data_IF_273053540947
#
_entry.id   IF_273053540947
#
_cell.length_a   1.000
_cell.length_b   1.000
_cell.length_c   1.000
_cell.angle_alpha   90.00
_cell.angle_beta   90.00
_cell.angle_gamma   90.00
#
_symmetry.space_group_name_H-M   'P 1'
#
loop_
_entity.id
_entity.type
_entity.pdbx_description
1 polymer ?
#
# COMPACT_ATOMS: atom_id res chain seq x y z
N UNK A 1 -32.93 -3.23 -105.28
CA UNK A 1 -32.28 -2.40 -104.61
C UNK A 1 -31.99 -2.89 -103.22
N UNK A 2 -30.76 -3.02 -102.61
CA UNK A 2 -30.35 -2.75 -101.30
C UNK A 2 -29.88 -1.56 -100.75
N UNK A 3 -30.69 -0.79 -99.50
CA UNK A 3 -29.52 -1.48 -98.69
C UNK A 3 -29.72 -1.15 -97.10
N UNK A 4 -29.21 -2.57 -95.96
CA UNK A 4 -27.94 -2.07 -95.42
C UNK A 4 -28.82 -2.16 -93.44
N UNK A 5 -27.70 -2.80 -93.09
CA UNK A 5 -28.01 -2.83 -91.20
C UNK A 5 -27.64 -1.80 -91.06
N UNK A 6 -28.21 -1.62 -89.26
CA UNK A 6 -26.98 -1.25 -88.64
C UNK A 6 -27.71 -1.73 -86.66
N UNK A 7 -27.08 -2.24 -86.21
CA UNK A 7 -27.24 -2.74 -84.79
C UNK A 7 -26.62 -1.84 -84.24
N UNK A 8 -27.17 -1.80 -82.40
CA UNK A 8 -27.04 -0.89 -81.12
C UNK A 8 -27.14 -1.96 -79.94
N UNK A 9 -26.17 -2.40 -79.37
CA UNK A 9 -26.29 -3.40 -78.22
C UNK A 9 -26.91 -2.49 -76.91
N UNK A 10 -27.35 -3.28 -75.66
CA UNK A 10 -27.55 -2.86 -74.72
C UNK A 10 -26.62 -2.36 -73.70
N UNK A 11 -26.76 -1.03 -73.31
CA UNK A 11 -25.75 -0.32 -72.26
C UNK A 11 -26.29 -1.39 -70.56
N UNK A 12 -25.36 -2.02 -70.18
CA UNK A 12 -25.82 -2.35 -68.67
C UNK A 12 -25.75 -0.68 -67.68
N UNK A 13 -25.78 -1.16 -66.33
CA UNK A 13 -25.54 0.25 -65.95
C UNK A 13 -24.24 -0.55 -64.84
N UNK A 14 -23.05 -0.21 -64.41
CA UNK A 14 -22.63 -0.74 -64.19
C UNK A 14 -22.95 -0.20 -62.13
N UNK A 15 -23.29 -1.27 -61.41
CA UNK A 15 -23.57 -1.00 -59.94
C UNK A 15 -22.21 -0.94 -59.61
N UNK A 16 -21.73 0.34 -58.99
CA UNK A 16 -20.86 0.58 -57.90
C UNK A 16 -20.72 0.68 -56.25
N UNK A 17 -20.18 -0.45 -56.06
CA UNK A 17 -20.16 -1.42 -54.83
C UNK A 17 -19.33 -0.01 -54.05
N UNK A 18 -19.64 0.48 -53.10
CA UNK A 18 -18.48 0.99 -52.40
C UNK A 18 -18.95 0.83 -51.07
N UNK A 19 -17.98 -0.17 -50.87
CA UNK A 19 -17.61 -0.51 -49.21
C UNK A 19 -17.28 0.46 -48.41
N UNK A 20 -17.78 0.92 -47.92
CA UNK A 20 -17.43 1.71 -46.52
C UNK A 20 -17.00 1.29 -45.38
N UNK A 21 -15.47 0.88 -45.28
CA UNK A 21 -14.66 0.78 -44.08
C UNK A 21 -15.23 1.31 -43.36
N UNK A 22 -16.11 0.65 -42.45
CA UNK A 22 -15.95 1.52 -40.89
C UNK A 22 -15.03 1.11 -40.08
N UNK A 23 -13.93 2.17 -40.04
CA UNK A 23 -12.79 2.16 -39.10
C UNK A 23 -13.63 2.58 -37.83
N UNK A 24 -13.42 1.37 -36.88
CA UNK A 24 -13.56 1.22 -35.94
C UNK A 24 -12.10 2.06 -35.27
N UNK A 25 -12.30 3.33 -34.98
CA UNK A 25 -11.60 4.12 -33.94
C UNK A 25 -12.17 3.48 -32.98
N UNK A 26 -11.22 2.35 -31.88
CA UNK A 26 -11.74 2.23 -30.47
C UNK A 26 -10.91 3.72 -29.94
N UNK A 27 -11.86 4.80 -29.81
CA UNK A 27 -11.61 5.92 -28.77
C UNK A 27 -11.13 4.96 -27.46
N UNK A 28 -10.22 4.60 -27.63
CA UNK A 28 -9.41 4.01 -25.71
C UNK A 28 -9.65 4.75 -24.97
N UNK A 29 -10.75 5.21 -24.51
CA UNK A 29 -11.00 5.92 -23.31
C UNK A 29 -10.36 5.46 -21.96
N UNK A 30 -9.27 6.32 -21.50
CA UNK A 30 -8.40 6.04 -20.21
C UNK A 30 -9.31 5.79 -19.28
N UNK A 31 -9.20 4.36 -18.45
CA UNK A 31 -9.36 4.17 -17.46
C UNK A 31 -9.76 4.79 -16.39
N UNK A 32 -10.67 5.00 -15.46
CA UNK A 32 -10.91 6.19 -14.46
C UNK A 32 -10.31 5.05 -13.61
N UNK A 33 -9.39 6.15 -12.08
CA UNK A 33 -8.91 5.68 -11.40
C UNK A 33 -9.45 5.48 -10.53
N UNK A 34 -9.29 4.84 -9.13
CA UNK A 34 -10.36 4.24 -7.87
C UNK A 34 -9.72 3.59 -7.00
N UNK A 35 -8.74 4.53 -6.65
CA UNK A 35 -7.89 4.34 -5.08
C UNK A 35 -8.39 4.38 -4.19
N UNK A 36 -7.88 3.54 -3.02
CA UNK A 36 -8.48 2.96 -2.05
C UNK A 36 -8.18 3.87 -0.86
N UNK A 37 -6.97 4.44 -0.76
CA UNK A 37 -6.63 5.17 0.40
C UNK A 37 -6.08 6.80 0.09
N UNK A 38 -5.36 7.08 -1.12
CA UNK A 38 -5.86 8.51 -1.51
C UNK A 38 -6.89 8.55 -2.46
N UNK A 39 -7.32 9.62 -2.24
CA UNK A 39 -8.60 10.47 -2.22
C UNK A 39 -8.34 11.22 -3.66
N UNK A 40 -8.50 11.16 -4.94
CA UNK A 40 -8.30 11.78 -6.21
C UNK A 40 -8.65 13.70 -5.81
N UNK A 41 -9.38 14.04 -5.16
CA UNK A 41 -9.62 15.42 -4.80
C UNK A 41 -8.69 16.06 -4.02
N UNK A 42 -7.61 14.94 -3.08
CA UNK A 42 -6.94 15.66 -2.60
C UNK A 42 -5.53 16.00 -3.42
N UNK A 43 -5.27 14.97 -4.49
CA UNK A 43 -4.63 14.94 -5.13
C UNK A 43 -4.53 16.08 -6.39
N UNK A 44 -6.17 15.94 -7.00
CA UNK A 44 -6.06 17.27 -7.06
C UNK A 44 -5.76 18.92 -6.81
N UNK A 45 -6.33 19.00 -5.32
CA UNK A 45 -6.06 20.19 -4.36
C UNK A 45 -4.09 20.41 -3.81
N UNK A 46 -3.61 19.36 -4.38
CA UNK A 46 -2.02 19.44 -3.78
C UNK A 46 -1.69 19.68 -5.85
N UNK A 47 -2.41 19.57 -6.76
CA UNK A 47 -1.76 19.96 -8.11
C UNK A 47 -2.28 21.61 -8.34
N UNK A 48 -3.20 22.08 -7.97
CA UNK A 48 -3.57 23.21 -7.61
C UNK A 48 -2.54 23.86 -6.80
N UNK A 49 -2.42 23.83 -5.47
CA UNK A 49 -1.14 24.51 -4.42
C UNK A 49 -0.16 24.41 -5.39
N UNK A 50 0.62 23.46 -5.88
CA UNK A 50 2.04 23.13 -6.81
C UNK A 50 1.67 24.59 -7.96
N UNK A 51 0.53 24.58 -8.86
CA UNK A 51 0.03 25.46 -9.82
C UNK A 51 1.00 26.98 -9.33
N UNK A 52 0.14 27.30 -7.71
CA UNK A 52 0.31 28.27 -7.47
C UNK A 52 1.19 28.58 -6.68
N UNK A 53 2.71 27.42 -6.77
CA UNK A 53 3.82 27.73 -6.09
C UNK A 53 4.14 27.89 -4.63
N UNK A 54 3.08 27.28 -4.02
CA UNK A 54 2.90 26.97 -2.77
C UNK A 54 4.15 26.14 -1.66
N UNK A 55 5.27 26.50 -1.10
CA UNK A 55 6.43 26.30 -1.25
C UNK A 55 6.36 24.93 0.03
N UNK A 56 5.48 24.53 0.54
CA UNK A 56 5.20 23.18 0.82
C UNK A 56 5.51 22.58 -0.26
N UNK A 57 4.43 22.19 -0.98
CA UNK A 57 4.09 21.28 -2.11
C UNK A 57 4.80 21.52 -3.06
N UNK A 58 5.83 22.42 -3.51
CA UNK A 58 6.73 22.20 -4.17
C UNK A 58 8.21 21.77 -3.76
N UNK A 59 8.25 21.91 -2.29
CA UNK A 59 9.07 20.61 -1.59
C UNK A 59 8.59 19.72 -1.75
N UNK A 60 7.61 19.14 -1.64
CA UNK A 60 7.33 17.65 -1.06
C UNK A 60 7.27 17.45 -2.95
N UNK A 61 6.74 18.12 -3.45
CA UNK A 61 6.64 17.71 -5.26
C UNK A 61 8.40 17.44 -5.56
N UNK A 62 8.96 18.21 -5.19
CA UNK A 62 10.80 18.06 -5.94
C UNK A 62 10.90 16.42 -4.81
N UNK A 63 10.92 16.53 -3.90
CA UNK A 63 11.27 14.83 -2.98
C UNK A 63 10.39 14.00 -3.94
N UNK A 64 9.36 13.86 -4.38
CA UNK A 64 8.65 12.72 -5.31
C UNK A 64 9.63 12.30 -6.37
N UNK A 65 10.11 13.70 -7.24
CA UNK A 65 10.05 13.66 -8.73
C UNK A 65 11.83 12.94 -8.32
N UNK A 66 12.54 13.67 -7.53
CA UNK A 66 13.75 12.96 -6.93
C UNK A 66 13.57 11.61 -6.67
N UNK A 67 13.20 11.24 -6.21
CA UNK A 67 12.97 9.64 -5.81
C UNK A 67 12.04 9.12 -6.95
N UNK A 68 11.25 8.91 -7.94
CA UNK A 68 10.79 8.65 -8.91
C UNK A 68 11.96 8.74 -9.86
N UNK A 69 12.93 9.43 -10.00
CA UNK A 69 14.29 9.94 -11.34
C UNK A 69 14.66 8.57 -10.64
N UNK A 70 15.01 8.33 -9.37
CA UNK A 70 16.29 7.31 -8.76
C UNK A 70 15.67 5.65 -9.18
N UNK A 71 14.15 5.75 -8.70
CA UNK A 71 13.37 4.40 -9.42
C UNK A 71 13.72 4.37 -10.62
N UNK A 72 13.62 5.34 -11.54
CA UNK A 72 12.99 5.10 -12.98
C UNK A 72 14.42 3.74 -13.51
N UNK A 73 15.92 4.28 -12.70
CA UNK A 73 17.28 4.12 -12.84
C UNK A 73 17.63 2.59 -12.33
N UNK A 74 16.65 1.96 -11.50
CA UNK A 74 17.11 0.83 -10.80
C UNK A 74 16.52 -0.49 -11.98
N UNK A 75 17.36 -1.89 -11.73
CA UNK A 75 16.38 -2.50 -12.38
C UNK A 75 15.19 -3.16 -11.99
N UNK A 76 14.39 -4.03 -13.05
CA UNK A 76 13.06 -4.34 -12.03
C UNK A 76 13.72 -5.66 -11.03
N UNK A 77 12.83 -5.63 -9.83
CA UNK A 77 12.97 -5.94 -8.70
C UNK A 77 11.86 -7.52 -9.01
N UNK A 78 12.25 -9.15 -8.36
CA UNK A 78 11.68 -10.28 -8.35
C UNK A 78 12.36 -11.03 -7.43
N UNK A 79 11.14 -11.95 -6.78
CA UNK A 79 11.57 -12.44 -5.80
C UNK A 79 12.46 -13.54 -6.27
N UNK A 80 12.96 -13.89 -7.47
CA UNK A 80 13.94 -14.62 -8.26
C UNK A 80 15.56 -13.92 -8.00
N UNK A 81 16.03 -12.89 -7.54
CA UNK A 81 16.91 -12.37 -7.34
C UNK A 81 17.70 -12.47 -5.79
N UNK A 82 16.58 -13.27 -5.14
CA UNK A 82 17.40 -13.91 -3.80
C UNK A 82 18.34 -15.10 -4.09
N UNK A 83 19.37 -15.19 -3.42
CA UNK A 83 20.30 -16.47 -3.24
C UNK A 83 19.49 -17.37 -2.40
N UNK A 84 19.07 -17.10 -1.37
CA UNK A 84 18.65 -18.43 -0.43
C UNK A 84 17.09 -18.64 -1.19
N UNK A 85 16.84 -20.05 -1.06
CA UNK A 85 15.32 -20.63 -1.42
C UNK A 85 14.87 -20.85 -0.46
N UNK A 86 13.47 -20.83 -0.20
CA UNK A 86 12.69 -21.17 0.98
C UNK A 86 12.39 -23.05 0.80
N UNK A 87 12.43 -23.47 2.09
CA UNK A 87 11.89 -25.10 1.91
C UNK A 87 11.43 -25.38 1.42
N UNK A 88 10.20 -24.93 0.29
CA UNK A 88 9.74 -25.56 -0.49
C UNK A 88 10.27 -25.92 -1.56
N UNK A 89 11.80 -25.07 -1.99
CA UNK A 89 12.58 -25.40 -2.97
C UNK A 89 12.04 -24.63 -4.42
N UNK A 90 10.83 -24.23 -4.19
CA UNK A 90 10.09 -22.97 -5.16
C UNK A 90 10.87 -21.27 -5.18
N UNK A 91 12.05 -20.72 -5.99
CA UNK A 91 11.84 -19.87 -5.89
C UNK A 91 10.99 -18.43 -5.68
N UNK A 92 9.93 -18.88 -6.75
CA UNK A 92 8.64 -18.04 -6.52
C UNK A 92 8.21 -17.49 -5.30
N UNK A 93 8.44 -18.61 -4.49
CA UNK A 93 8.14 -18.36 -3.05
C UNK A 93 8.52 -17.20 -1.82
N UNK A 94 7.76 -16.41 -1.85
CA UNK A 94 8.30 -15.14 -0.80
C UNK A 94 9.34 -15.59 0.47
N UNK A 95 10.79 -15.63 1.00
CA UNK A 95 11.34 -15.68 1.89
C UNK A 95 11.85 -14.80 2.67
N UNK A 96 11.84 -14.42 3.77
CA UNK A 96 12.02 -13.59 4.73
C UNK A 96 12.72 -14.03 6.37
N UNK A 97 13.56 -13.52 7.06
CA UNK A 97 13.86 -13.68 8.08
C UNK A 97 13.21 -12.84 8.91
N UNK A 98 13.45 -12.96 10.56
CA UNK A 98 12.53 -11.85 11.12
C UNK A 98 14.31 -11.13 11.74
N UNK A 99 13.51 -9.80 11.96
CA UNK A 99 14.97 -8.79 12.57
C UNK A 99 15.36 -9.47 14.00
N UNK A 100 14.92 -9.53 15.09
CA UNK A 100 15.62 -10.39 16.40
C UNK A 100 15.90 -11.70 16.66
N UNK A 101 16.40 -11.81 15.69
CA UNK A 101 16.66 -13.68 15.70
C UNK A 101 18.18 -14.14 14.84
N UNK A 102 18.99 -14.13 15.50
CA UNK A 102 20.16 -14.51 15.60
C UNK A 102 21.04 -15.73 15.62
N UNK A 103 22.40 -15.94 15.25
CA UNK A 103 22.90 -17.31 14.90
C UNK A 103 23.33 -17.53 16.49
N UNK A 104 23.19 -18.82 17.19
CA UNK A 104 23.64 -19.23 18.83
C UNK A 104 24.98 -19.32 18.29
N UNK A 105 25.98 -17.98 18.96
CA UNK A 105 27.32 -18.17 19.20
C UNK A 105 27.90 -19.50 19.83
N UNK A 106 27.10 -19.84 20.59
CA UNK A 106 27.64 -21.25 21.41
C UNK A 106 27.43 -22.54 20.94
N UNK A 107 26.62 -22.37 19.92
CA UNK A 107 26.33 -23.90 18.49
C UNK A 107 27.48 -23.89 17.36
N UNK A 108 28.35 -24.84 16.96
CA UNK A 108 29.21 -25.21 16.09
C UNK A 108 28.53 -24.43 14.60
N UNK A 109 27.09 -24.43 14.14
CA UNK A 109 26.36 -23.99 13.38
C UNK A 109 25.65 -23.51 13.30
N UNK A 110 25.73 -22.17 14.82
CA UNK A 110 24.88 -21.02 15.03
C UNK A 110 23.28 -21.52 14.91
N UNK A 111 22.75 -22.82 15.19
CA UNK A 111 21.10 -23.08 15.33
C UNK A 111 21.02 -23.76 16.43
N UNK A 112 19.71 -24.00 16.95
CA UNK A 112 18.81 -22.80 16.31
C UNK A 112 19.55 -21.51 16.91
N UNK A 113 18.49 -20.31 15.59
CA UNK A 113 19.06 -18.97 16.33
C UNK A 113 18.03 -18.63 17.69
N UNK A 114 18.73 -17.61 18.13
CA UNK A 114 18.29 -17.06 19.39
C UNK A 114 17.88 -15.73 18.76
N UNK A 115 16.77 -15.67 20.37
CA UNK A 115 15.67 -14.06 19.99
C UNK A 115 16.62 -13.26 21.01
N UNK A 116 17.10 -11.76 20.40
CA UNK A 116 17.44 -10.32 20.68
C UNK A 116 16.62 -9.73 20.70
N UNK A 117 15.57 -9.47 21.49
CA UNK A 117 14.77 -8.31 21.39
C UNK A 117 15.20 -6.79 20.97
N UNK A 118 14.62 -6.31 20.46
CA UNK A 118 15.48 -4.98 19.92
C UNK A 118 16.98 -4.53 19.10
N UNK A 119 17.78 -5.46 19.22
CA UNK A 119 19.05 -5.88 18.05
C UNK A 119 18.55 -6.23 16.81
N UNK A 120 18.29 -5.99 15.95
CA UNK A 120 18.10 -6.68 14.28
C UNK A 120 19.37 -6.91 13.88
N UNK A 121 19.25 -8.17 13.15
CA UNK A 121 19.90 -8.90 12.89
C UNK A 121 19.75 -8.20 11.02
N UNK A 122 21.07 -7.99 10.40
CA UNK A 122 21.32 -7.18 9.44
C UNK A 122 20.93 -8.40 8.44
N UNK A 123 21.12 -9.33 8.61
CA UNK A 123 20.73 -10.89 7.51
C UNK A 123 19.04 -10.38 7.47
N UNK A 124 18.20 -9.94 8.22
CA UNK A 124 16.59 -9.80 8.29
C UNK A 124 16.49 -8.60 6.64
N UNK A 125 17.71 -8.06 6.77
CA UNK A 125 17.03 -6.67 5.64
C UNK A 125 18.26 -6.91 4.58
N UNK A 126 19.50 -8.05 4.24
CA UNK A 126 20.10 -8.53 2.79
C UNK A 126 19.19 -8.91 1.71
N UNK A 127 20.11 -8.81 0.70
CA UNK A 127 19.88 -9.06 -1.00
C UNK A 127 19.31 -10.89 -0.90
N UNK A 128 20.08 -11.47 0.72
CA UNK A 128 19.98 -12.89 0.36
C UNK A 128 18.63 -13.31 0.19
N UNK A 129 17.14 -12.65 1.08
CA UNK A 129 15.80 -12.91 1.09
C UNK A 129 15.42 -11.68 0.74
N UNK A 130 14.06 -11.79 0.62
CA UNK A 130 13.09 -10.64 -0.23
C UNK A 130 12.31 -9.68 0.72
N UNK A 131 12.53 -9.48 2.00
CA UNK A 131 11.87 -8.46 2.66
C UNK A 131 12.39 -6.85 1.87
N UNK A 132 13.89 -6.70 2.11
CA UNK A 132 13.71 -5.13 1.45
C UNK A 132 13.59 -4.83 -0.11
N UNK A 133 13.40 -6.07 -1.09
CA UNK A 133 13.39 -6.00 -2.15
C UNK A 133 11.81 -5.71 -2.42
N UNK A 134 10.94 -6.52 -1.91
CA UNK A 134 9.45 -6.29 -1.71
C UNK A 134 8.80 -4.78 -0.90
N UNK A 135 9.64 -4.09 0.23
CA UNK A 135 9.73 -3.04 0.47
C UNK A 135 10.43 -2.15 -1.02
N UNK A 136 11.29 -2.08 -1.46
CA UNK A 136 12.03 -1.57 -2.28
C UNK A 136 10.90 -1.28 -3.93
N UNK A 137 10.76 -2.54 -4.35
CA UNK A 137 9.70 -2.84 -5.19
C UNK A 137 8.08 -1.85 -4.68
N UNK A 138 7.89 -2.16 -3.99
CA UNK A 138 6.24 -1.21 -3.49
C UNK A 138 6.52 0.11 -3.45
N UNK A 139 7.57 0.86 -3.03
CA UNK A 139 7.87 1.97 -2.47
C UNK A 139 7.89 2.78 -4.28
N UNK A 140 8.87 2.46 -4.85
CA UNK A 140 9.14 2.88 -6.03
C UNK A 140 8.09 2.85 -7.18
N UNK A 141 7.45 1.78 -7.08
CA UNK A 141 5.65 1.73 -7.61
C UNK A 141 5.11 2.33 -7.35
N UNK A 142 4.71 2.87 -5.99
CA UNK A 142 4.07 3.72 -5.57
C UNK A 142 4.88 5.62 -5.86
N UNK A 143 6.26 5.62 -5.73
CA UNK A 143 6.58 7.33 -6.08
C UNK A 143 6.63 7.50 -7.67
N UNK A 144 6.99 6.55 -8.57
CA UNK A 144 6.62 6.31 -9.74
C UNK A 144 5.45 6.33 -10.05
N UNK A 145 4.03 5.61 -9.73
CA UNK A 145 2.64 6.13 -10.03
C UNK A 145 2.33 7.75 -9.61
N UNK A 146 2.48 8.31 -8.12
CA UNK A 146 2.47 9.65 -8.23
C UNK A 146 3.18 10.38 -8.61
N UNK A 147 4.82 10.18 -9.04
CA UNK A 147 5.21 11.06 -10.22
C UNK A 147 4.46 11.30 -11.45
N UNK A 148 3.70 10.37 -12.19
CA UNK A 148 3.05 10.27 -13.20
C UNK A 148 2.03 11.21 -12.90
N UNK A 149 1.09 10.81 -11.94
CA UNK A 149 -0.32 11.76 -11.59
C UNK A 149 0.48 13.08 -11.28
N UNK A 150 1.48 13.84 -10.96
CA UNK A 150 1.80 15.08 -10.98
C UNK A 150 2.43 15.28 -11.96
N UNK A 151 3.36 14.65 -13.06
CA UNK A 151 4.00 15.38 -13.87
C UNK A 151 3.70 15.23 -15.37
N UNK A 152 3.17 14.06 -14.92
CA UNK A 152 2.46 13.41 -16.43
C UNK A 152 3.48 13.03 -17.29
N UNK A 153 4.59 12.57 -16.76
CA UNK A 153 5.62 12.06 -17.78
C UNK A 153 5.46 10.81 -17.52
N UNK A 154 5.38 10.17 -18.99
CA UNK A 154 4.98 8.94 -19.20
C UNK A 154 5.70 7.95 -18.54
N UNK A 155 7.29 8.26 -18.47
CA UNK A 155 8.62 6.85 -18.77
C UNK A 155 8.43 6.68 -17.37
N UNK A 156 7.42 7.76 -16.08
CA UNK A 156 7.33 7.33 -14.62
C UNK A 156 6.27 5.76 -14.53
N UNK A 157 4.64 5.95 -15.40
CA UNK A 157 3.72 5.17 -15.37
C UNK A 157 4.62 3.96 -16.61
N UNK A 158 5.38 3.90 -17.35
CA UNK A 158 5.65 2.84 -18.29
C UNK A 158 7.06 2.07 -17.38
N UNK A 159 7.35 2.54 -16.67
CA UNK A 159 8.51 1.91 -15.45
C UNK A 159 7.80 1.52 -14.44
N UNK A 160 6.65 1.96 -13.71
CA UNK A 160 6.04 1.45 -12.72
C UNK A 160 5.47 0.07 -13.37
N UNK A 161 4.54 0.05 -14.72
CA UNK A 161 4.00 -0.73 -14.79
C UNK A 161 4.87 -2.12 -15.73
N UNK A 162 5.98 -2.11 -15.93
CA UNK A 162 6.88 -2.87 -15.82
C UNK A 162 7.19 -3.82 -14.67
N UNK A 163 7.57 -2.94 -13.69
CA UNK A 163 8.03 -3.50 -12.37
C UNK A 163 6.96 -4.46 -11.84
N UNK A 164 5.02 -4.14 -11.50
CA UNK A 164 3.93 -4.47 -12.10
C UNK A 164 4.22 -5.97 -12.81
N UNK A 165 4.33 -5.89 -14.04
CA UNK A 165 4.17 -7.44 -14.89
C UNK A 165 5.31 -8.26 -14.17
N UNK A 166 6.28 -7.67 -13.84
CA UNK A 166 7.89 -8.58 -13.31
C UNK A 166 7.23 -8.95 -12.34
N UNK A 167 6.51 -8.34 -10.80
CA UNK A 167 6.33 -8.95 -9.92
C UNK A 167 5.27 -9.65 -9.74
N UNK A 168 4.12 -9.33 -10.35
CA UNK A 168 2.78 -10.30 -10.04
C UNK A 168 2.61 -11.00 -11.34
N UNK A 169 3.34 -10.75 -12.46
CA UNK A 169 2.40 -11.33 -13.80
C UNK A 169 3.60 -12.24 -14.77
N UNK A 170 4.72 -12.13 -14.99
CA UNK A 170 5.70 -13.11 -15.80
C UNK A 170 6.01 -13.79 -14.98
N UNK A 171 5.12 -15.11 -15.23
CA UNK A 171 5.74 -16.55 -14.47
C UNK A 171 7.33 -16.91 -15.03
N UNK A 172 7.70 -16.30 -15.05
CA UNK A 172 9.69 -16.69 -14.90
C UNK A 172 10.08 -15.28 -13.89
N UNK A 173 9.27 -14.43 -13.11
CA UNK A 173 9.67 -13.85 -12.22
C UNK A 173 8.53 -13.40 -11.25
N UNK A 174 7.32 -13.57 -11.43
CA UNK A 174 6.16 -13.48 -10.32
C UNK A 174 6.88 -14.29 -9.32
N UNK A 175 5.73 -13.48 -8.25
CA UNK A 175 5.69 -13.97 -6.93
C UNK A 175 4.77 -14.64 -6.87
N UNK A 176 4.63 -16.06 -6.13
CA UNK A 176 3.22 -16.74 -5.43
C UNK A 176 2.51 -15.88 -4.89
N UNK A 177 1.27 -16.54 -4.84
CA UNK A 177 0.27 -15.32 -3.92
C UNK A 177 0.04 -15.61 -2.29
N UNK A 178 1.39 -15.87 -1.90
CA UNK A 178 1.08 -16.27 -0.15
C UNK A 178 2.65 -15.56 0.49
N UNK A 179 2.96 -15.75 1.62
CA UNK A 179 3.84 -15.45 2.38
C UNK A 179 4.22 -16.71 3.44
N UNK A 180 3.83 -17.79 2.83
CA UNK A 180 4.55 -19.62 3.38
C UNK A 180 5.70 -19.20 4.63
N UNK A 181 6.60 -18.67 4.06
CA UNK A 181 7.90 -18.44 4.05
C UNK A 181 8.14 -17.76 4.70
N UNK A 182 7.42 -17.08 4.80
CA UNK A 182 7.92 -14.89 5.60
C UNK A 182 8.38 -15.09 7.28
N UNK A 183 9.48 -14.47 7.57
CA UNK A 183 10.09 -14.89 8.82
C UNK A 183 10.18 -15.93 9.08
N UNK A 184 10.78 -16.92 8.53
CA UNK A 184 11.19 -18.01 8.42
C UNK A 184 12.65 -18.10 9.60
N UNK A 185 12.88 -18.72 10.55
CA UNK A 185 13.73 -19.05 11.66
C UNK A 185 14.65 -19.75 11.59
N UNK A 186 16.00 -20.34 11.33
CA UNK A 186 16.74 -20.99 10.94
C UNK A 186 16.84 -22.19 12.18
N UNK A 187 16.98 -23.75 11.63
CA UNK A 187 16.59 -24.11 13.06
C UNK A 187 14.89 -24.37 14.08
N UNK A 188 14.31 -23.74 13.17
CA UNK A 188 12.75 -23.40 14.45
C UNK A 188 11.81 -23.75 13.09
N UNK A 189 11.51 -22.58 12.66
CA UNK A 189 10.47 -22.70 11.67
C UNK A 189 11.01 -22.55 10.42
N UNK A 190 9.97 -23.00 9.29
CA UNK A 190 10.37 -22.45 7.62
C UNK A 190 9.28 -21.11 7.42
N UNK A 191 8.78 -20.22 8.56
CA UNK A 191 7.87 -19.20 8.21
C UNK A 191 6.78 -19.60 9.36
N UNK A 192 6.30 -18.00 9.96
CA UNK A 192 5.55 -17.94 10.40
C UNK A 192 4.36 -16.69 10.91
N UNK A 193 3.00 -16.61 10.86
CA UNK A 193 2.41 -15.60 11.04
C UNK A 193 2.36 -14.68 11.03
N UNK A 194 2.96 -13.83 11.83
CA UNK A 194 4.07 -12.57 11.83
C UNK A 194 4.96 -12.50 10.90
N UNK A 195 5.04 -13.37 9.97
CA UNK A 195 5.52 -13.03 9.01
C UNK A 195 4.90 -11.73 7.92
N UNK A 196 3.36 -12.31 7.66
CA UNK A 196 2.51 -11.41 7.12
C UNK A 196 2.58 -10.08 7.21
N UNK A 197 3.11 -9.06 8.10
CA UNK A 197 3.17 -8.02 7.87
C UNK A 197 4.43 -7.46 7.19
N UNK A 198 5.07 -8.35 6.03
CA UNK A 198 5.96 -8.11 5.66
C UNK A 198 5.29 -7.42 4.53
N UNK A 199 3.96 -7.89 4.24
CA UNK A 199 3.36 -7.68 2.60
C UNK A 199 2.63 -6.83 3.32
N UNK A 200 2.38 -5.78 4.68
CA UNK A 200 1.79 -4.01 4.21
C UNK A 200 2.00 -3.30 3.61
N UNK A 201 3.04 -3.63 2.72
CA UNK A 201 3.43 -2.07 1.68
C UNK A 201 2.73 -2.55 0.37
N UNK A 202 2.31 -3.84 0.21
CA UNK A 202 1.53 -4.36 -1.23
C UNK A 202 -0.11 -3.09 -1.26
N UNK A 203 -0.52 -2.70 0.05
CA UNK A 203 -1.52 -1.91 0.42
C UNK A 203 -1.21 -0.83 -0.88
N UNK A 204 -0.20 -0.03 -0.75
CA UNK A 204 0.02 1.11 -1.09
C UNK A 204 0.43 1.20 -2.94
N UNK A 205 0.55 -0.17 -3.22
CA UNK A 205 0.88 -1.22 -4.67
C UNK A 205 -0.70 -1.02 -5.41
N UNK A 206 -1.58 -1.21 -4.41
CA UNK A 206 -2.97 -0.83 -5.22
C UNK A 206 -3.60 0.30 -5.44
N UNK A 207 -3.17 1.42 -4.96
CA UNK A 207 -3.02 2.23 -5.41
C UNK A 207 -2.95 3.25 -6.44
N UNK A 208 -1.64 2.85 -6.41
CA UNK A 208 -0.29 2.81 -7.46
C UNK A 208 -0.96 2.07 -8.72
N UNK A 209 -1.50 1.10 -8.90
CA UNK A 209 -2.61 0.34 -9.77
C UNK A 209 -3.15 1.15 -10.78
N UNK A 210 -4.15 1.91 -9.99
CA UNK A 210 -5.63 2.22 -9.60
C UNK A 210 -4.91 3.79 -10.44
N UNK A 211 -3.68 4.53 -9.65
CA UNK A 211 -3.98 5.77 -9.94
C UNK A 211 -2.95 5.44 -11.62
N UNK A 212 -2.08 4.10 -12.00
CA UNK A 212 -1.91 4.46 -13.28
C UNK A 212 -3.16 3.89 -14.33
N UNK A 213 -4.30 3.75 -14.21
CA UNK A 213 -5.03 3.45 -15.06
C UNK A 213 -5.62 4.46 -16.15
N UNK A 214 -5.35 5.66 -15.70
CA UNK A 214 -5.38 6.63 -16.74
C UNK A 214 -4.20 7.13 -17.76
N UNK A 215 -3.49 6.44 -17.09
CA UNK A 215 -2.21 6.36 -18.12
C UNK A 215 -2.35 5.65 -19.57
N UNK A 216 -3.42 4.44 -19.35
CA UNK A 216 -3.56 3.55 -20.16
C UNK A 216 -2.21 2.84 -20.75
N UNK A 217 -1.00 2.36 -19.63
CA UNK A 217 -0.15 1.50 -19.71
C UNK A 217 -0.15 0.23 -19.84
N UNK A 218 -1.20 0.19 -18.97
CA UNK A 218 -1.76 -1.06 -18.39
C UNK A 218 -2.96 -1.72 -18.74
N UNK A 219 -2.52 -2.54 -19.48
CA UNK A 219 -3.93 -3.35 -20.18
C UNK A 219 -5.18 -3.52 -19.34
N UNK A 220 -6.36 -4.09 -19.88
CA UNK A 220 -7.18 -4.73 -19.21
C UNK A 220 -7.02 -5.86 -18.47
N UNK A 221 -6.62 -6.71 -19.65
CA UNK A 221 -6.01 -8.49 -19.18
C UNK A 221 -5.21 -8.25 -18.21
N UNK A 222 -3.62 -7.00 -17.78
CA UNK A 222 -2.69 -7.02 -17.15
C UNK A 222 -3.84 -6.41 -15.61
N UNK A 223 -4.60 -5.63 -15.89
CA UNK A 223 -5.54 -5.42 -14.72
C UNK A 223 -6.15 -6.64 -13.71
N UNK A 224 -6.90 -7.42 -15.15
CA UNK A 224 -7.61 -8.28 -14.41
C UNK A 224 -6.75 -9.62 -13.94
N UNK A 225 -5.63 -9.65 -14.17
CA UNK A 225 -4.33 -10.74 -13.92
C UNK A 225 -3.88 -10.01 -12.28
N UNK A 226 -3.41 -8.40 -12.35
CA UNK A 226 -3.15 -8.26 -11.29
C UNK A 226 -4.15 -8.27 -10.11
N UNK A 227 -5.33 -7.92 -10.47
CA UNK A 227 -6.73 -8.39 -9.04
C UNK A 227 -6.64 -9.86 -8.78
N UNK A 228 -6.50 -10.71 -9.84
CA UNK A 228 -6.48 -12.10 -9.67
C UNK A 228 -5.79 -12.37 -8.38
N UNK A 229 -4.33 -11.60 -8.69
CA UNK A 229 -3.10 -12.37 -7.79
C UNK A 229 -3.54 -11.80 -6.51
N UNK A 230 -3.96 -10.35 -5.94
CA UNK A 230 -4.92 -10.14 -4.89
C UNK A 230 -5.58 -11.08 -4.73
N UNK A 231 -6.49 -11.10 -5.47
CA UNK A 231 -7.41 -12.25 -4.97
C UNK A 231 -6.95 -13.49 -4.06
N UNK A 232 -6.38 -13.66 -4.67
CA UNK A 232 -5.96 -15.16 -4.17
C UNK A 232 -4.98 -15.11 -3.09
N UNK A 233 -4.17 -14.18 -3.33
CA UNK A 233 -3.41 -13.84 -1.89
C UNK A 233 -4.65 -13.82 -0.69
N UNK A 234 -5.20 -12.58 -0.91
CA UNK A 234 -6.50 -12.80 0.18
C UNK A 234 -6.93 -14.53 0.29
N UNK A 235 -7.84 -15.16 -0.56
CA UNK A 235 -7.89 -16.56 -0.35
C UNK A 235 -6.56 -17.39 0.56
N UNK A 236 -5.57 -17.35 0.48
CA UNK A 236 -4.31 -18.00 0.86
C UNK A 236 -4.54 -16.94 2.63
N UNK A 237 -4.13 -16.09 2.61
CA UNK A 237 -4.14 -15.14 3.57
C UNK A 237 -5.42 -15.33 4.71
N UNK A 238 -6.53 -15.95 4.50
CA UNK A 238 -7.90 -16.15 5.37
C UNK A 238 -8.10 -17.71 5.23
N UNK A 239 -7.74 -18.70 4.48
CA UNK A 239 -7.39 -19.79 4.87
C UNK A 239 -6.12 -21.02 5.44
N UNK A 240 -5.11 -19.96 5.53
CA UNK A 240 -3.87 -20.14 5.85
C UNK A 240 -3.61 -20.09 7.45
N UNK A 241 -2.77 -21.28 8.08
CA UNK A 241 -2.51 -21.46 9.50
C UNK A 241 -1.84 -19.68 9.33
N UNK A 242 -0.92 -19.41 8.58
CA UNK A 242 0.08 -18.10 8.95
C UNK A 242 -1.01 -17.35 9.13
N UNK A 243 -1.82 -17.05 8.77
CA UNK A 243 -2.85 -15.93 8.32
C UNK A 243 -3.66 -16.04 9.36
N UNK A 244 -4.80 -17.28 10.11
CA UNK A 244 -4.86 -17.69 11.09
C UNK A 244 -3.98 -16.77 12.32
N UNK A 245 -3.08 -17.30 12.55
CA UNK A 245 -2.08 -16.92 13.51
C UNK A 245 -2.18 -15.36 13.36
N UNK A 246 -1.34 -14.81 12.56
CA UNK A 246 -1.78 -13.22 12.15
C UNK A 246 -2.99 -12.73 12.57
N UNK A 247 -3.88 -13.26 12.15
CA UNK A 247 -5.52 -12.52 12.34
C UNK A 247 -5.86 -12.61 14.18
N UNK A 248 -5.47 -13.46 14.97
CA UNK A 248 -5.87 -13.62 16.23
C UNK A 248 -4.35 -12.65 17.19
N UNK A 249 -3.07 -12.14 16.73
CA UNK A 249 -2.52 -11.30 17.35
C UNK A 249 -3.33 -10.09 18.03
N UNK A 250 -2.88 -9.52 18.88
CA UNK A 250 -4.10 -8.96 19.86
C UNK A 250 -3.46 -7.53 19.59
N UNK A 251 -1.97 -7.24 19.05
CA UNK A 251 -1.24 -5.81 19.14
C UNK A 251 -1.10 -5.51 17.06
N UNK A 252 -0.67 -4.79 16.94
CA UNK A 252 -0.28 -4.11 15.80
C UNK A 252 0.13 -4.96 14.91
N UNK A 253 0.18 -6.05 14.91
CA UNK A 253 -0.03 -7.62 13.58
C UNK A 253 -1.46 -7.63 13.86
N UNK A 254 -2.53 -7.56 14.52
CA UNK A 254 -3.63 -8.14 14.22
C UNK A 254 -4.15 -6.78 13.25
N UNK A 255 -3.75 -5.63 13.46
CA UNK A 255 -3.93 -4.10 13.20
C UNK A 255 -3.69 -4.72 11.52
N UNK A 256 -2.73 -4.69 11.18
CA UNK A 256 -2.12 -4.50 9.77
C UNK A 256 -2.77 -6.16 8.74
N UNK A 257 -3.54 -7.03 9.57
CA UNK A 257 -3.76 -8.11 9.29
C UNK A 257 -5.59 -7.90 8.94
N UNK A 258 -5.89 -7.14 9.34
CA UNK A 258 -7.46 -6.10 8.76
C UNK A 258 -7.32 -5.70 7.69
N UNK A 259 -6.24 -4.49 7.79
CA UNK A 259 -5.82 -3.57 7.18
C UNK A 259 -5.49 -4.45 5.55
N UNK A 260 -4.56 -5.26 5.40
CA UNK A 260 -4.18 -6.35 4.27
C UNK A 260 -5.84 -6.29 3.76
N UNK A 261 -6.00 -7.59 4.99
CA UNK A 261 -7.66 -8.42 4.54
C UNK A 261 -8.72 -6.97 3.57
N UNK A 262 -8.66 -6.14 4.27
CA UNK A 262 -10.32 -5.54 3.77
C UNK A 262 -9.61 -4.66 2.47
N UNK A 263 -8.32 -4.18 2.39
CA UNK A 263 -7.73 -3.83 0.96
C UNK A 263 -7.40 -4.70 -0.35
N UNK A 264 -7.14 -6.02 0.06
CA UNK A 264 -7.38 -7.01 -0.57
C UNK A 264 -8.64 -7.34 -1.43
N UNK A 265 -9.57 -7.35 -0.49
CA UNK A 265 -10.78 -7.67 -0.94
C UNK A 265 -11.16 -7.12 -1.88
N UNK A 266 -11.13 -5.30 -1.10
CA UNK A 266 -11.54 -4.79 -2.08
C UNK A 266 -11.22 -4.57 -3.45
N UNK A 267 -9.58 -4.21 -3.30
CA UNK A 267 -9.46 -4.32 -4.81
C UNK A 267 -9.66 -5.66 -5.35
N UNK A 268 -9.60 -6.54 -5.10
CA UNK A 268 -10.21 -8.44 -5.59
C UNK A 268 -11.65 -8.43 -6.13
N UNK A 269 -12.64 -7.27 -5.76
CA UNK A 269 -14.05 -7.31 -5.99
C UNK A 269 -14.96 -7.88 -4.78
N UNK A 270 -14.37 -8.29 -3.81
CA UNK A 270 -15.14 -9.04 -2.63
C UNK A 270 -15.94 -8.36 -1.13
N UNK A 271 -16.38 -6.93 -1.95
CA UNK A 271 -16.51 -5.79 -1.03
C UNK A 271 -16.72 -6.25 0.24
N UNK A 272 -18.13 -7.31 0.54
CA UNK A 272 -18.85 -7.96 1.47
C UNK A 272 -17.91 -8.54 2.29
N UNK A 273 -16.88 -8.96 1.69
CA UNK A 273 -15.88 -9.72 2.61
C UNK A 273 -15.07 -8.41 3.22
N UNK A 274 -14.56 -7.34 3.16
CA UNK A 274 -14.21 -6.32 3.76
C UNK A 274 -14.72 -5.70 3.95
N UNK A 275 -16.20 -5.65 3.94
CA UNK A 275 -17.16 -4.89 5.16
C UNK A 275 -17.10 -6.07 6.44
N UNK A 276 -17.23 -6.80 6.33
CA UNK A 276 -16.96 -8.16 7.28
C UNK A 276 -16.09 -7.72 8.25
N UNK A 277 -14.91 -7.54 7.54
CA UNK A 277 -13.39 -7.35 8.15
C UNK A 277 -13.56 -5.86 8.61
N UNK A 278 -14.01 -4.93 8.09
CA UNK A 278 -13.71 -3.63 8.80
C UNK A 278 -14.95 -3.58 10.05
N UNK A 279 -15.53 -4.47 10.63
CA UNK A 279 -17.11 -4.85 11.40
C UNK A 279 -16.18 -5.67 12.37
N UNK A 280 -15.10 -6.16 12.27
CA UNK A 280 -13.84 -7.15 13.25
C UNK A 280 -12.92 -5.70 13.31
N UNK A 281 -12.67 -4.94 13.29
CA UNK A 281 -11.95 -4.28 12.61
C UNK A 281 -12.70 -3.18 14.45
N UNK A 282 -13.99 -2.92 13.90
CA UNK A 282 -14.46 -2.22 15.10
C UNK A 282 -14.71 -3.00 16.44
N UNK A 283 -14.90 -3.79 16.51
CA UNK A 283 -16.05 -4.90 17.43
C UNK A 283 -14.54 -5.76 17.94
N UNK A 284 -13.63 -6.41 17.75
CA UNK A 284 -12.39 -7.04 18.15
C UNK A 284 -11.01 -5.71 17.92
N UNK A 285 -10.63 -5.10 17.43
CA UNK A 285 -9.34 -4.26 17.10
C UNK A 285 -9.86 -3.09 18.09
N UNK A 286 -10.64 -2.28 18.18
CA UNK A 286 -10.76 -0.63 18.67
C UNK A 286 -11.03 -1.22 19.86
N UNK A 287 -12.19 -2.29 20.34
CA UNK A 287 -12.62 -2.04 21.84
C UNK A 287 -11.61 -2.55 22.53
N UNK A 288 -10.89 -3.58 22.39
CA UNK A 288 -9.96 -4.32 23.19
C UNK A 288 -8.19 -3.74 22.73
N UNK A 289 -7.69 -2.83 21.87
CA UNK A 289 -6.61 -2.38 21.46
C UNK A 289 -6.28 -1.13 22.52
N UNK A 290 -7.11 -0.16 22.66
CA UNK A 290 -7.10 1.31 22.49
C UNK A 290 -8.17 0.88 24.47
N UNK A 291 -7.77 1.50 25.54
CA UNK A 291 -8.59 1.66 26.63
C UNK A 291 -8.85 3.21 26.53
N UNK A 292 -9.68 3.37 27.69
CA UNK A 292 -10.80 4.88 27.95
C UNK A 292 -9.61 5.89 27.89
N UNK A 293 -8.55 5.80 28.37
CA UNK A 293 -8.15 7.14 27.90
C UNK A 293 -7.37 6.84 26.66
N UNK A 294 -7.76 6.22 25.83
CA UNK A 294 -6.64 6.29 24.34
C UNK A 294 -5.76 5.31 24.60
N UNK A 295 -5.12 5.00 25.11
CA UNK A 295 -3.74 3.81 25.53
C UNK A 295 -3.90 2.77 25.00
N UNK A 296 -2.62 2.39 24.24
CA UNK A 296 -2.35 1.23 23.12
C UNK A 296 -1.76 0.39 24.02
N UNK A 297 -2.12 -0.47 24.92
CA UNK A 297 -1.03 -0.73 26.00
C UNK A 297 -0.32 -1.94 25.40
N UNK A 298 -0.61 -2.61 24.69
CA UNK A 298 0.02 -3.69 24.09
C UNK A 298 1.73 -3.56 23.09
N UNK A 299 1.13 -1.85 22.74
CA UNK A 299 2.33 -0.73 21.67
C UNK A 299 3.42 -0.33 23.04
N UNK A 300 2.26 0.16 24.06
CA UNK A 300 3.06 0.79 25.32
C UNK A 300 3.95 -0.20 25.83
N UNK A 301 3.73 -1.30 26.09
CA UNK A 301 4.80 -2.33 26.67
C UNK A 301 5.86 -3.11 25.61
N UNK A 302 5.97 -1.82 24.84
CA UNK A 302 7.10 -2.68 23.93
C UNK A 302 8.43 -1.93 24.38
N UNK A 303 9.48 -2.07 23.71
CA UNK A 303 11.22 -1.16 23.60
C UNK A 303 10.54 0.07 23.08
N UNK A 304 10.19 0.40 22.01
CA UNK A 304 9.99 1.09 21.31
C UNK A 304 8.66 1.88 21.44
N UNK A 305 7.47 2.14 22.40
CA UNK A 305 6.20 2.34 22.65
C UNK A 305 6.08 3.78 21.60
N UNK A 306 6.59 4.80 21.36
CA UNK A 306 6.14 5.37 20.90
C UNK A 306 5.79 5.06 19.00
N UNK A 307 7.18 4.42 18.92
CA UNK A 307 7.08 3.90 17.56
C UNK A 307 6.22 2.72 16.79
N UNK A 308 5.50 2.10 18.00
CA UNK A 308 4.56 0.65 18.12
C UNK A 308 3.14 1.50 17.92
N UNK A 309 2.77 2.66 18.79
CA UNK A 309 1.82 3.51 19.26
C UNK A 309 1.35 4.23 17.80
N UNK A 310 2.49 4.67 17.33
CA UNK A 310 2.35 5.40 16.03
C UNK A 310 2.20 4.37 14.58
N UNK A 311 2.76 3.49 14.94
CA UNK A 311 2.99 2.58 13.36
C UNK A 311 1.32 1.79 13.55
N UNK A 312 1.14 1.37 15.08
CA UNK A 312 -0.33 0.82 14.51
C UNK A 312 -1.62 2.00 14.47
N UNK A 313 -1.88 3.28 14.77
CA UNK A 313 -2.59 3.86 14.05
C UNK A 313 -2.21 4.51 12.86
N UNK A 314 -0.86 4.38 12.12
CA UNK A 314 -0.88 4.07 10.48
C UNK A 314 -1.74 3.60 9.69
N UNK A 315 -1.88 1.89 10.51
CA UNK A 315 -2.94 1.06 9.78
C UNK A 315 -4.37 1.41 9.87
N UNK A 316 -4.80 2.01 11.40
CA UNK A 316 -6.27 2.73 11.53
C UNK A 316 -6.51 4.04 10.41
N UNK A 317 -5.25 4.56 10.25
CA UNK A 317 -5.33 5.83 9.11
C UNK A 317 -6.13 5.32 7.82
N UNK A 318 -5.60 4.05 7.33
CA UNK A 318 -5.96 3.30 6.26
C UNK A 318 -7.44 2.51 6.21
N UNK A 319 -7.60 1.94 7.41
CA UNK A 319 -8.86 1.22 7.92
C UNK A 319 -10.18 2.00 8.24
N UNK A 320 -9.78 3.48 8.62
CA UNK A 320 -10.42 4.48 8.07
C UNK A 320 -11.41 4.94 7.11
N UNK A 321 -10.28 5.18 6.07
CA UNK A 321 -10.56 5.37 4.89
C UNK A 321 -11.16 4.06 3.72
N UNK A 322 -10.87 3.01 4.39
CA UNK A 322 -11.49 2.31 3.59
C UNK A 322 -13.04 1.62 4.08
N UNK A 323 -12.91 2.33 5.45
CA UNK A 323 -14.48 2.13 6.25
C UNK A 323 -15.37 3.15 5.25
N UNK A 324 -14.82 4.21 4.47
CA UNK A 324 -15.92 5.50 4.07
C UNK A 324 -16.01 4.67 2.44
N UNK A 325 -14.72 4.04 1.79
CA UNK A 325 -14.82 3.42 0.50
C UNK A 325 -16.03 2.22 0.77
N UNK A 326 -16.03 1.07 1.94
CA UNK A 326 -16.90 0.39 2.04
C UNK A 326 -18.05 0.43 2.73
N UNK A 327 -18.97 1.84 3.16
CA UNK A 327 -20.24 2.42 4.08
C UNK A 327 -19.97 1.64 5.21
N UNK A 328 -18.45 1.52 5.66
CA UNK A 328 -18.67 1.34 7.24
C UNK A 328 -17.50 2.36 8.05
N UNK A 329 -18.38 3.14 9.13
CA UNK A 329 -17.74 4.11 10.10
C UNK A 329 -17.06 3.76 10.75
N UNK A 330 -15.50 3.27 10.40
CA UNK A 330 -14.64 2.55 11.64
C UNK A 330 -14.08 4.11 12.21
N UNK A 331 -13.96 5.38 11.76
CA UNK A 331 -13.64 6.47 12.84
C UNK A 331 -14.30 7.14 14.13
N UNK A 332 -15.78 6.91 13.45
CA UNK A 332 -16.42 6.81 14.64
C UNK A 332 -16.92 5.88 15.71
N UNK A 333 -16.63 4.63 15.33
CA UNK A 333 -16.83 3.60 16.37
C UNK A 333 -17.02 3.67 17.62
N UNK A 334 -17.40 3.41 18.40
CA UNK A 334 -17.25 3.46 20.10
C UNK A 334 -17.94 2.09 20.71
N UNK A 335 -17.16 1.68 21.50
CA UNK A 335 -17.50 0.67 22.41
C UNK A 335 -17.43 0.96 23.78
N UNK A 336 -18.06 0.66 25.12
CA UNK A 336 -18.07 1.43 26.57
C UNK A 336 -16.87 2.09 26.72
N UNK A 337 -16.90 3.34 25.58
CA UNK A 337 -15.62 4.43 26.49
C UNK A 337 -14.47 4.19 25.03
N UNK A 338 -14.25 2.96 24.87
CA UNK A 338 -12.96 2.85 24.29
C UNK A 338 -13.02 3.61 22.52
N UNK A 339 -12.32 4.52 22.21
CA UNK A 339 -12.92 4.39 20.90
C UNK A 339 -11.22 5.16 20.07
N UNK A 340 -11.38 5.15 18.74
CA UNK A 340 -9.88 5.39 18.00
C UNK A 340 -9.60 6.70 17.94
N UNK A 341 -10.72 7.40 18.42
CA UNK A 341 -10.77 9.28 18.46
C UNK A 341 -9.30 9.59 19.97
N UNK A 342 -9.94 8.45 20.62
CA UNK A 342 -9.17 8.92 21.92
C UNK A 342 -7.90 8.14 21.74
N UNK A 343 -7.52 7.24 20.96
CA UNK A 343 -6.26 6.72 20.58
C UNK A 343 -5.38 7.34 19.65
N UNK A 344 -6.16 8.86 19.31
CA UNK A 344 -5.03 10.07 18.24
C UNK A 344 -5.21 11.21 19.52
N UNK A 345 -6.08 11.27 20.09
CA UNK A 345 -5.75 12.35 21.15
C UNK A 345 -4.58 11.79 22.50
N UNK A 346 -4.88 10.59 22.64
CA UNK A 346 -3.81 10.11 23.01
C UNK A 346 -2.00 10.80 23.04
N UNK A 347 -1.96 10.38 21.58
CA UNK A 347 -0.78 10.61 20.62
C UNK A 347 -0.55 12.37 20.71
N UNK A 348 -1.79 12.96 20.39
CA UNK A 348 -1.64 14.09 20.12
C UNK A 348 -1.02 15.35 21.08
N UNK A 349 -1.33 14.49 22.34
CA UNK A 349 -0.97 15.34 23.65
C UNK A 349 0.52 15.12 23.92
N UNK A 350 1.59 14.17 23.60
CA UNK A 350 1.97 14.17 23.37
C UNK A 350 3.60 15.05 22.06
N UNK A 351 2.98 15.30 20.90
CA UNK A 351 3.53 16.31 19.91
C UNK A 351 3.70 17.37 20.07
N UNK A 352 4.49 18.38 20.13
CA UNK A 352 5.29 19.15 20.50
C UNK A 352 4.28 20.02 21.71
N UNK A 353 4.84 19.04 23.08
CA UNK A 353 3.90 19.30 24.03
C UNK A 353 5.33 19.37 25.10
N UNK A 354 5.47 20.22 26.37
CA UNK A 354 6.15 19.98 27.64
C UNK A 354 5.92 18.70 28.40
N UNK A 355 4.39 17.76 28.02
CA UNK A 355 4.49 16.89 28.87
C UNK A 355 5.17 15.72 28.24
N UNK A 356 6.03 15.02 29.54
CA UNK A 356 7.04 14.47 29.45
C UNK A 356 6.36 12.73 28.52
N UNK A 357 6.93 12.17 27.62
CA UNK A 357 6.36 10.80 27.28
C UNK A 357 6.57 10.10 28.62
N UNK A 358 5.65 9.12 29.77
CA UNK A 358 5.92 8.57 30.30
C UNK A 358 6.52 7.19 29.92
N UNK A 359 6.36 6.79 28.99
CA UNK A 359 6.80 4.63 28.89
C UNK A 359 8.42 5.10 28.80
N UNK A 360 9.33 4.27 29.17
CA UNK A 360 10.79 3.90 28.92
C UNK A 360 10.85 3.59 27.53
N UNK A 361 11.45 4.12 26.58
CA UNK A 361 11.66 4.05 25.26
C UNK A 361 13.28 4.18 25.16
N UNK A 362 13.68 2.93 24.21
CA UNK A 362 15.27 3.07 23.85
C UNK A 362 15.27 4.30 22.56
N UNK A 363 14.81 4.47 22.22
CA UNK A 363 14.72 5.49 21.37
C UNK A 363 14.55 6.45 21.64
N UNK A 364 14.83 7.98 21.20
CA UNK A 364 14.42 9.61 20.94
C UNK A 364 13.26 9.58 20.32
N UNK A 365 11.98 10.09 21.28
CA UNK A 365 10.79 10.76 20.74
C UNK A 365 11.34 11.62 19.24
N UNK A 366 10.59 11.20 18.31
CA UNK A 366 10.86 11.59 17.34
C UNK A 366 8.96 12.26 16.78
N UNK A 367 8.45 13.15 16.80
CA UNK A 367 7.56 14.05 16.45
C UNK A 367 6.88 13.76 14.68
N UNK A 368 7.91 13.25 13.94
CA UNK A 368 7.15 12.49 12.45
C UNK A 368 6.91 11.54 12.02
N UNK A 369 6.96 10.49 12.98
CA UNK A 369 6.58 9.24 13.67
C UNK A 369 4.68 9.51 13.51
N UNK A 370 4.61 10.71 13.91
CA UNK A 370 2.82 11.06 14.39
C UNK A 370 2.47 11.97 13.76
N UNK A 371 3.16 12.50 12.17
CA UNK A 371 2.82 13.25 11.22
C UNK A 371 1.79 12.65 10.56
N UNK A 372 1.74 11.85 9.94
CA UNK A 372 0.33 11.30 8.85
C UNK A 372 -0.64 10.83 10.00
N UNK A 373 -0.39 10.49 11.00
CA UNK A 373 -1.45 9.83 11.76
C UNK A 373 -2.47 11.40 12.56
N UNK A 374 -1.33 12.29 12.96
CA UNK A 374 -2.26 13.16 13.77
C UNK A 374 -3.25 14.44 12.43
N UNK A 375 -2.77 14.16 10.94
CA UNK A 375 -2.65 15.04 10.01
C UNK A 375 -4.22 14.23 9.89
N UNK A 376 -4.16 13.15 9.58
CA UNK A 376 -5.49 11.95 9.02
C UNK A 376 -6.48 11.92 10.37
N UNK A 377 -6.24 12.34 11.30
CA UNK A 377 -7.04 12.45 12.79
C UNK A 377 -7.64 13.83 12.86
N UNK A 378 -6.79 15.21 11.95
CA UNK A 378 -7.60 16.43 12.03
C UNK A 378 -8.33 16.26 10.51
N UNK A 379 -8.38 15.42 10.06
CA UNK A 379 -9.56 15.14 9.17
C UNK A 379 -10.33 14.43 9.02
N UNK A 380 -10.36 13.75 9.72
CA UNK A 380 -11.39 12.32 10.02
C UNK A 380 -12.35 13.12 11.40
N UNK A 381 -11.73 14.01 12.13
CA UNK A 381 -12.49 15.17 13.04
C UNK A 381 -12.01 16.85 13.22
N UNK A 382 -12.71 17.59 11.83
CA UNK A 382 -12.19 18.35 11.69
C UNK A 382 -12.41 19.98 13.10
N UNK A 383 -13.55 19.32 13.58
CA UNK A 383 -13.63 19.91 14.63
C UNK A 383 -13.12 20.11 16.03
N UNK A 384 -12.08 18.87 16.01
CA UNK A 384 -10.97 19.43 17.03
C UNK A 384 -10.19 19.80 16.85
N UNK A 385 -9.60 20.79 18.10
CA UNK A 385 -8.95 22.30 17.74
C UNK A 385 -7.06 21.48 18.07
N UNK A 386 -7.43 20.42 18.83
CA UNK A 386 -6.00 19.86 19.02
C UNK A 386 -5.98 18.93 17.94
N UNK A 387 -6.15 18.02 17.19
CA UNK A 387 -5.84 17.99 15.87
C UNK A 387 -5.60 18.67 14.87
N UNK A 388 -6.33 20.14 14.99
CA UNK A 388 -5.96 21.01 13.42
C UNK A 388 -4.69 21.45 14.13
N UNK A 389 -4.76 21.97 15.45
CA UNK A 389 -3.37 22.77 15.63
C UNK A 389 -1.83 21.79 15.95
N UNK A 390 -2.30 20.46 15.99
CA UNK A 390 -1.04 19.87 15.96
C UNK A 390 -1.03 19.28 14.77
N UNK A 391 -1.43 18.94 13.67
CA UNK A 391 -1.38 18.84 12.44
C UNK A 391 -1.05 20.12 11.93
N UNK A 392 -0.91 21.18 11.69
CA UNK A 392 -0.84 22.49 11.28
C UNK A 392 1.07 22.56 11.76
N UNK A 393 1.24 22.25 13.34
CA UNK A 393 2.72 22.48 13.25
C UNK A 393 3.35 21.47 13.08
N UNK A 394 3.11 19.75 12.97
CA UNK A 394 3.73 19.01 11.89
C UNK A 394 4.03 19.43 10.57
N UNK A 395 3.04 19.82 10.02
CA UNK A 395 2.84 19.43 8.61
C UNK A 395 4.48 21.30 8.19
N UNK A 396 4.36 22.09 9.30
CA UNK A 396 5.30 23.65 9.46
C UNK A 396 6.45 22.81 9.36
N UNK A 397 6.68 21.59 10.64
CA UNK A 397 7.72 21.29 10.98
C UNK A 397 8.30 19.95 9.76
N UNK A 398 7.77 19.67 9.06
CA UNK A 398 7.98 18.37 7.71
C UNK A 398 7.61 18.79 6.77
N UNK A 399 7.75 20.21 5.87
CA UNK A 399 6.97 20.57 4.58
C UNK A 399 7.36 19.83 3.92
N UNK A 400 8.39 19.20 3.14
CA UNK A 400 8.84 18.66 2.13
C UNK A 400 7.92 16.77 1.85
N UNK A 401 7.21 16.46 3.46
CA UNK A 401 6.87 14.76 3.53
C UNK A 401 5.96 14.76 2.70
N UNK A 402 5.66 13.57 1.70
CA UNK A 402 4.37 13.26 0.74
C UNK A 402 3.18 13.31 1.24
N UNK A 403 3.34 13.42 2.67
CA UNK A 403 1.61 13.62 3.44
C UNK A 403 1.29 15.10 3.25
N UNK A 404 1.90 15.93 2.55
CA UNK A 404 1.75 16.92 2.19
C UNK A 404 1.21 17.23 0.44
N UNK A 405 1.28 16.15 -0.21
CA UNK A 405 0.33 15.62 -1.63
C UNK A 405 -0.16 14.97 -1.47
N UNK A 406 -0.65 14.23 0.18
CA UNK A 406 -1.49 12.89 -0.07
C UNK A 406 -2.98 12.87 0.51
N UNK A 407 -2.11 13.89 1.28
CA UNK A 407 -3.15 14.17 2.67
C UNK A 407 -3.37 15.72 3.14
N UNK A 408 -3.40 16.61 2.20
CA UNK A 408 -3.45 18.15 2.58
C UNK A 408 -4.24 18.30 3.21
N UNK A 409 -3.89 19.31 4.80
CA UNK A 409 -5.01 19.90 5.27
C UNK A 409 -5.41 21.17 3.89
N UNK A 410 -6.98 21.09 4.14
CA UNK A 410 -7.92 21.60 3.37
C UNK A 410 -8.27 23.34 4.39
N UNK A 411 -8.35 24.42 3.84
CA UNK A 411 -8.12 25.76 4.65
C UNK A 411 -9.75 25.29 5.33
#
# INVERSE_FOLDING_TARGET
MLPTKKAFLPRLPLLALTVAALLHTTDSFAADAHPLIVKLDDLQYSQQQIAAQKPAFIGAYKRLITSADKALKKPLYSVMDKSLTAASGDKHDYYSFPPYWWPDPSKKDGLPYIRKDGETNPDSNSDATDKKRLNSMSSDVWSLALAWHFSQNKAYAEKARDQLVNWFINPQTRMNPNLQYAQAIPGINDGRGIGLIDSRALVDVIDAIELLRPANVISEEQYQQLKQWYGDFYQWMTTSQNGFEEDNWHNNHGTYYDLQAASFALFSGKTEDAKRRLQITQLRRIANQFDIEGRQMAELERTRPWHYSNFNLEAYNKLGRLGEVAGVDVWNFSLDGHSLRQGYQYIAGFVHSDAPWPWKDIDKMNDKKALVNIVTAARAWPEDSLFREKAQWLMASYPDEITTLIAPLKP
#
